data_IF_177477184615
#
_entry.id   IF_177477184615
#
_cell.length_a   1.000
_cell.length_b   1.000
_cell.length_c   1.000
_cell.angle_alpha   90.00
_cell.angle_beta   90.00
_cell.angle_gamma   90.00
#
_symmetry.space_group_name_H-M   'P 1'
#
loop_
_entity.id
_entity.type
_entity.pdbx_description
1 polymer ?
#
# COMPACT_ATOMS: atom_id res chain seq x y z
N UNK A 1 -16.34 33.88 -13.37
CA UNK A 1 -17.22 33.78 -12.44
C UNK A 1 -18.36 32.31 -13.47
N UNK A 2 -18.18 31.01 -13.29
CA UNK A 2 -18.96 30.15 -13.95
C UNK A 2 -18.42 29.05 -13.83
N UNK A 3 -18.04 28.68 -12.66
CA UNK A 3 -17.79 26.87 -11.90
C UNK A 3 -19.16 26.74 -11.08
N UNK A 4 -19.32 25.36 -11.02
CA UNK A 4 -20.63 24.87 -10.18
C UNK A 4 -20.36 25.37 -8.75
N UNK A 5 -19.41 26.00 -8.09
CA UNK A 5 -18.65 26.50 -7.25
C UNK A 5 -19.12 28.11 -7.02
N UNK A 6 -19.44 28.49 -7.97
CA UNK A 6 -19.61 29.91 -8.15
C UNK A 6 -20.74 30.47 -6.85
N UNK A 7 -20.29 31.03 -5.34
CA UNK A 7 -21.56 31.66 -4.55
C UNK A 7 -22.12 31.04 -3.53
N UNK A 8 -21.54 29.75 -3.38
CA UNK A 8 -21.70 28.50 -1.99
C UNK A 8 -20.50 27.85 -1.73
N UNK A 9 -19.67 27.96 -0.53
CA UNK A 9 -18.86 27.36 -0.14
C UNK A 9 -19.47 26.31 0.32
N UNK A 10 -19.20 25.11 -0.22
CA UNK A 10 -18.99 23.30 0.44
C UNK A 10 -18.40 23.17 1.54
N UNK A 11 -19.03 22.08 2.22
CA UNK A 11 -18.19 21.50 3.17
C UNK A 11 -17.19 20.82 2.49
N UNK A 12 -16.00 20.61 3.24
CA UNK A 12 -14.48 20.50 2.58
C UNK A 12 -13.82 21.05 2.07
N UNK A 13 -14.53 21.94 2.23
CA UNK A 13 -13.69 23.21 0.97
C UNK A 13 -12.54 23.71 1.57
N UNK A 14 -11.17 23.38 1.44
CA UNK A 14 -10.08 24.22 2.04
C UNK A 14 -10.05 25.71 2.33
N UNK A 15 -9.95 26.29 3.60
CA UNK A 15 -9.48 27.95 3.72
C UNK A 15 -8.56 28.38 4.47
N UNK A 16 -8.07 29.74 4.01
CA UNK A 16 -6.74 30.27 5.00
C UNK A 16 -7.42 31.39 5.53
N UNK A 17 -6.73 31.59 6.41
CA UNK A 17 -6.41 32.73 6.74
C UNK A 17 -5.57 33.68 7.31
N UNK A 18 -5.39 34.93 6.61
CA UNK A 18 -4.18 35.37 6.47
C UNK A 18 -4.38 37.10 7.31
N UNK A 19 -3.29 37.58 7.52
CA UNK A 19 -3.18 38.49 8.50
C UNK A 19 -2.09 39.13 7.79
N UNK A 20 -2.76 40.97 7.68
CA UNK A 20 -2.15 41.92 6.89
C UNK A 20 -1.30 42.91 8.09
N UNK A 21 -0.07 42.82 8.17
CA UNK A 21 0.65 44.11 9.43
C UNK A 21 2.14 44.68 8.77
N UNK A 22 1.79 45.50 8.80
CA UNK A 22 2.42 46.34 7.95
C UNK A 22 2.96 46.27 6.73
N UNK A 23 2.09 45.90 5.65
CA UNK A 23 2.27 45.55 4.00
C UNK A 23 2.25 44.04 3.80
N UNK A 24 3.09 43.69 5.07
CA UNK A 24 3.28 41.92 4.91
C UNK A 24 2.02 40.95 5.19
N UNK A 25 2.31 40.11 4.53
CA UNK A 25 0.91 39.37 4.67
C UNK A 25 1.66 37.93 5.46
N UNK A 26 0.96 37.46 6.43
CA UNK A 26 0.96 36.44 7.31
C UNK A 26 0.03 34.97 7.48
N UNK A 27 0.57 33.95 6.68
CA UNK A 27 -0.21 32.81 6.90
C UNK A 27 -0.27 32.59 8.43
N UNK A 28 -1.72 32.36 8.91
CA UNK A 28 -2.04 31.96 10.39
C UNK A 28 -2.85 30.88 10.51
N UNK A 29 -3.62 30.54 9.71
CA UNK A 29 -3.93 29.15 9.83
C UNK A 29 -4.37 28.60 8.47
N UNK A 30 -4.58 27.25 8.13
CA UNK A 30 -5.11 26.55 6.67
C UNK A 30 -6.13 25.28 7.43
N UNK A 31 -7.19 24.76 6.71
CA UNK A 31 -8.11 23.87 6.91
C UNK A 31 -9.15 23.33 6.23
N UNK A 32 -10.03 23.14 6.90
CA UNK A 32 -11.36 23.31 5.57
C UNK A 32 -12.60 23.35 6.14
N UNK A 33 -13.25 24.33 5.73
CA UNK A 33 -14.70 24.73 6.21
C UNK A 33 -15.37 23.63 6.32
N UNK A 34 -16.43 23.14 7.44
CA UNK A 34 -17.21 21.88 7.85
C UNK A 34 -18.73 22.27 7.73
N UNK A 35 -18.92 23.51 8.08
CA UNK A 35 -19.79 24.40 8.18
C UNK A 35 -20.09 25.61 8.03
N UNK A 36 -21.18 25.71 6.95
CA UNK A 36 -21.92 27.51 6.53
C UNK A 36 -23.02 27.47 6.92
N UNK A 37 -22.95 28.55 8.24
CA UNK A 37 -24.71 29.20 8.81
C UNK A 37 -24.66 30.58 8.26
N UNK A 38 -25.31 30.74 7.69
CA UNK A 38 -25.71 32.40 7.05
C UNK A 38 -26.83 32.52 7.92
N UNK A 39 -26.71 33.27 9.39
CA UNK A 39 -27.84 33.83 10.22
C UNK A 39 -27.99 35.41 9.49
N UNK A 40 -29.42 35.45 9.19
CA UNK A 40 -29.89 36.97 9.12
C UNK A 40 -30.72 37.24 9.92
N UNK A 41 -30.49 38.06 10.95
CA UNK A 41 -31.43 38.14 12.04
C UNK A 41 -32.76 39.59 11.80
N UNK A 42 -33.37 38.98 11.16
CA UNK A 42 -34.32 39.92 10.56
C UNK A 42 -34.24 41.51 10.21
N UNK A 43 -35.57 42.07 10.02
CA UNK A 43 -34.79 43.49 9.41
C UNK A 43 -34.30 44.12 9.86
N UNK A 44 -33.54 44.35 10.98
CA UNK A 44 -32.55 45.54 11.76
C UNK A 44 -31.53 45.18 12.10
N UNK A 45 -30.73 43.83 11.44
CA UNK A 45 -29.49 43.45 11.75
C UNK A 45 -28.78 42.89 10.60
N UNK A 46 -27.26 43.23 11.43
CA UNK A 46 -26.16 42.78 9.90
C UNK A 46 -26.09 41.33 9.54
N UNK A 47 -26.29 40.78 8.45
CA UNK A 47 -26.31 39.24 8.34
C UNK A 47 -24.86 38.99 8.45
N UNK A 48 -24.59 37.78 9.08
CA UNK A 48 -23.33 37.17 9.74
C UNK A 48 -23.30 35.80 9.37
N UNK A 49 -22.05 35.35 8.82
CA UNK A 49 -21.75 34.04 8.40
C UNK A 49 -20.84 33.39 9.75
N UNK A 50 -21.42 32.52 10.33
CA UNK A 50 -20.74 31.32 11.00
C UNK A 50 -19.73 30.23 10.51
N UNK A 51 -18.65 30.29 9.83
CA UNK A 51 -17.99 28.78 9.61
C UNK A 51 -17.02 28.03 10.44
N UNK A 52 -17.56 26.85 10.52
CA UNK A 52 -16.66 26.29 11.31
C UNK A 52 -15.77 25.73 10.53
N UNK A 53 -14.75 25.82 10.71
CA UNK A 53 -13.28 25.33 10.12
C UNK A 53 -12.56 24.47 10.80
N UNK A 54 -11.95 23.26 10.65
CA UNK A 54 -11.11 22.18 11.10
C UNK A 54 -9.86 22.33 10.75
N UNK A 55 -9.20 21.66 11.24
CA UNK A 55 -7.61 21.59 10.50
C UNK A 55 -7.49 20.16 9.38
N UNK A 56 -6.50 19.68 9.57
CA UNK A 56 -6.05 18.57 8.18
C UNK A 56 -6.49 17.35 9.32
N UNK A 57 -5.87 17.32 10.49
CA UNK A 57 -6.17 16.09 11.83
C UNK A 57 -7.66 15.08 11.62
N UNK A 58 -8.03 16.54 11.62
CA UNK A 58 -9.73 16.38 11.80
C UNK A 58 -10.64 16.15 10.79
N UNK A 59 -9.62 16.25 9.58
CA UNK A 59 -10.19 15.73 8.42
C UNK A 59 -10.02 14.14 8.21
N UNK A 60 -8.64 13.82 8.67
CA UNK A 60 -8.36 12.15 8.35
C UNK A 60 -9.09 11.47 9.50
N UNK A 61 -9.17 12.01 10.86
CA UNK A 61 -9.92 11.15 11.54
C UNK A 61 -10.90 10.77 10.72
N UNK A 62 -12.10 11.29 9.66
CA UNK A 62 -13.23 10.89 9.13
C UNK A 62 -13.17 10.19 8.18
N UNK A 63 -11.68 10.15 7.97
CA UNK A 63 -11.47 9.36 6.90
C UNK A 63 -10.88 8.00 6.87
N UNK A 64 -12.07 6.52 6.76
CA UNK A 64 -11.77 5.17 7.44
C UNK A 64 -10.27 4.90 6.21
N UNK A 65 -9.37 4.49 7.53
CA UNK A 65 -7.94 3.91 6.31
C UNK A 65 -8.61 1.89 6.17
N UNK A 66 -9.19 2.19 4.62
CA UNK A 66 -9.82 0.65 4.51
C UNK A 66 -8.64 0.12 4.57
N UNK A 67 -9.20 -1.32 3.29
CA UNK A 67 -8.29 -2.21 2.25
C UNK A 67 -6.97 -1.68 1.67
N UNK A 68 -5.85 -0.96 1.98
CA UNK A 68 -4.88 -0.29 0.92
C UNK A 68 -4.69 -0.79 -0.63
N UNK A 69 -4.73 -1.81 -0.07
CA UNK A 69 -4.69 -3.15 -1.21
C UNK A 69 -5.89 -2.75 -2.58
N UNK A 70 -6.76 -2.73 -1.84
CA UNK A 70 -8.21 -2.59 -2.60
C UNK A 70 -8.23 -0.72 -3.51
N UNK A 71 -7.94 -0.38 -1.96
CA UNK A 71 -8.07 1.41 -2.30
C UNK A 71 -7.40 2.05 -3.68
N UNK A 72 -5.54 1.02 -3.83
CA UNK A 72 -4.56 1.05 -4.65
C UNK A 72 -5.04 0.35 -5.88
N UNK A 73 -5.74 -1.08 -6.12
CA UNK A 73 -6.04 -1.73 -6.93
C UNK A 73 -7.18 -0.95 -7.87
N UNK A 74 -7.80 -0.16 -6.92
CA UNK A 74 -9.33 0.24 -7.64
C UNK A 74 -8.66 1.82 -7.94
N UNK A 75 -7.93 2.65 -7.88
CA UNK A 75 -7.36 3.85 -8.24
C UNK A 75 -7.22 3.84 -9.88
N UNK A 76 -6.40 2.58 -9.88
CA UNK A 76 -5.99 2.24 -11.45
C UNK A 76 -7.08 1.64 -11.97
N UNK A 77 -8.26 1.69 -12.00
CA UNK A 77 -9.35 0.97 -12.55
C UNK A 77 -8.97 -0.10 -13.13
N UNK A 78 -9.31 -1.46 -12.76
CA UNK A 78 -8.71 -2.67 -13.10
C UNK A 78 -9.86 -3.00 -14.02
N UNK A 79 -10.08 -3.88 -15.42
CA UNK A 79 -10.50 -4.21 -16.44
C UNK A 79 -11.33 -5.96 -15.78
N UNK A 80 -10.65 -6.65 -15.10
CA UNK A 80 -10.85 -7.67 -14.17
C UNK A 80 -9.99 -7.83 -12.98
N UNK A 81 -10.94 -8.78 -11.75
CA UNK A 81 -10.25 -8.90 -10.57
C UNK A 81 -10.88 -9.61 -10.40
N UNK A 82 -10.21 -10.82 -9.72
CA UNK A 82 -10.84 -12.21 -9.01
C UNK A 82 -10.04 -12.50 -7.79
N UNK A 83 -10.56 -11.63 -6.67
CA UNK A 83 -10.11 -12.23 -4.96
C UNK A 83 -10.14 -13.44 -4.55
N UNK A 84 -10.68 -14.34 -5.52
CA UNK A 84 -10.66 -15.67 -4.74
C UNK A 84 -12.00 -15.48 -3.21
N UNK A 85 -12.34 -14.52 -3.04
CA UNK A 85 -13.54 -14.72 -1.63
C UNK A 85 -14.78 -15.24 -1.63
N UNK A 86 -15.40 -16.12 -3.23
CA UNK A 86 -16.25 -16.71 -2.35
C UNK A 86 -16.00 -18.30 -2.07
N UNK A 87 -17.33 -18.87 -1.45
CA UNK A 87 -17.59 -19.70 -0.33
C UNK A 87 -16.79 -21.19 -1.34
N UNK A 88 -16.58 -21.87 -0.16
CA UNK A 88 -16.44 -23.62 -1.11
C UNK A 88 -17.17 -23.87 -2.13
N UNK A 89 -16.87 -25.02 -2.61
CA UNK A 89 -17.72 -24.91 -4.11
C UNK A 89 -18.91 -24.23 -4.82
N UNK A 90 -18.16 -23.21 -4.58
CA UNK A 90 -18.47 -21.53 -5.59
C UNK A 90 -18.32 -22.59 -7.26
N UNK A 91 -18.75 -21.71 -8.12
CA UNK A 91 -18.70 -22.43 -10.01
C UNK A 91 -18.18 -21.33 -10.32
N UNK A 92 -18.03 -20.32 -9.96
CA UNK A 92 -17.71 -19.34 -11.14
C UNK A 92 -16.98 -18.19 -9.51
N UNK A 93 -15.65 -17.66 -10.53
CA UNK A 93 -15.09 -16.92 -10.02
C UNK A 93 -14.89 -15.10 -9.92
N UNK A 94 -15.63 -14.56 -9.02
CA UNK A 94 -16.83 -13.41 -9.12
C UNK A 94 -15.51 -11.89 -9.22
N UNK A 95 -16.35 -11.10 -10.35
CA UNK A 95 -15.28 -10.04 -10.19
C UNK A 95 -15.52 -8.76 -9.54
N UNK A 96 -14.37 -8.48 -9.09
CA UNK A 96 -14.67 -7.61 -8.52
C UNK A 96 -14.12 -6.32 -8.67
N UNK A 97 -13.98 -5.63 -9.91
CA UNK A 97 -13.28 -4.62 -10.54
C UNK A 97 -14.89 -4.08 -10.63
N UNK A 98 -15.69 -4.38 -10.79
CA UNK A 98 -17.26 -3.79 -11.16
C UNK A 98 -17.58 -4.16 -12.58
N UNK A 99 -16.72 -4.50 -13.14
CA UNK A 99 -17.40 -4.87 -15.08
C UNK A 99 -18.22 -5.99 -15.18
N UNK A 100 -18.24 -6.66 -14.15
CA UNK A 100 -18.96 -8.56 -14.33
C UNK A 100 -18.23 -9.07 -15.02
N UNK A 101 -17.09 -9.08 -15.36
CA UNK A 101 -16.39 -10.13 -15.82
C UNK A 101 -16.10 -11.64 -15.52
N UNK A 102 -17.66 -12.22 -15.05
CA UNK A 102 -17.34 -13.33 -14.02
C UNK A 102 -16.64 -14.34 -14.89
N UNK A 103 -15.81 -15.65 -14.06
CA UNK A 103 -14.95 -16.47 -14.40
C UNK A 103 -15.60 -17.61 -13.96
N UNK A 104 -15.32 -18.59 -14.70
CA UNK A 104 -15.52 -20.47 -14.34
C UNK A 104 -14.82 -21.50 -13.95
N UNK A 105 -15.00 -21.90 -12.66
CA UNK A 105 -14.17 -23.03 -12.49
C UNK A 105 -14.01 -23.81 -13.22
N UNK A 106 -12.87 -24.96 -12.92
CA UNK A 106 -12.96 -26.42 -13.75
C UNK A 106 -11.57 -26.89 -12.71
N UNK A 107 -12.10 -28.34 -13.29
CA UNK A 107 -11.01 -28.95 -11.93
C UNK A 107 -11.83 -29.82 -10.83
N UNK A 108 -12.04 -28.25 -9.91
CA UNK A 108 -12.37 -28.53 -8.61
C UNK A 108 -11.55 -27.94 -7.56
N UNK A 109 -10.73 -26.59 -8.27
CA UNK A 109 -9.96 -25.82 -6.98
C UNK A 109 -10.39 -25.88 -5.88
N UNK A 110 -10.00 -25.90 -4.85
CA UNK A 110 -10.15 -25.95 -3.43
C UNK A 110 -10.75 -24.09 -3.34
N UNK A 111 -11.52 -23.77 -2.60
CA UNK A 111 -11.94 -22.51 -2.19
C UNK A 111 -12.38 -22.03 -1.00
N UNK A 112 -12.36 -20.87 -0.46
CA UNK A 112 -13.20 -20.46 1.11
C UNK A 112 -11.86 -20.53 2.00
N UNK A 113 -10.73 -20.61 1.59
CA UNK A 113 -9.22 -20.77 2.61
C UNK A 113 -8.87 -19.41 2.82
N UNK A 114 -9.25 -18.88 4.38
CA UNK A 114 -8.33 -17.57 4.46
C UNK A 114 -6.43 -17.57 4.62
N UNK A 115 -6.46 -16.65 4.67
CA UNK A 115 -4.70 -16.51 4.58
C UNK A 115 -4.13 -16.39 3.83
N UNK A 116 -4.73 -15.48 2.61
CA UNK A 116 -3.88 -15.11 1.34
C UNK A 116 -3.11 -14.18 1.65
N UNK A 117 -2.23 -13.28 0.65
CA UNK A 117 -1.55 -12.17 0.69
C UNK A 117 -1.83 -11.27 1.01
N UNK A 118 -2.72 -10.71 1.11
CA UNK A 118 -3.07 -9.88 1.60
C UNK A 118 -3.45 -9.78 3.22
N UNK A 119 -2.56 -8.50 3.67
CA UNK A 119 -2.28 -8.45 5.01
C UNK A 119 -3.28 -7.73 5.91
N UNK A 120 -3.73 -6.54 5.11
CA UNK A 120 -4.45 -5.45 5.91
C UNK A 120 -5.94 -5.43 5.94
N UNK A 121 -6.32 -6.69 5.51
CA UNK A 121 -7.62 -7.70 5.85
C UNK A 121 -7.70 -8.48 5.62
N UNK A 122 -9.01 -9.37 5.46
CA UNK A 122 -9.78 -10.90 5.49
C UNK A 122 -9.60 -11.04 3.84
N UNK A 123 -8.54 -11.63 3.27
CA UNK A 123 -8.03 -12.31 2.03
C UNK A 123 -7.82 -13.62 1.83
N UNK A 124 -8.98 -14.35 0.67
CA UNK A 124 -9.06 -15.16 0.31
C UNK A 124 -7.94 -15.85 -0.89
N UNK A 125 -8.13 -17.75 -0.59
CA UNK A 125 -7.22 -17.99 -1.96
C UNK A 125 -7.89 -19.35 -2.74
N UNK A 126 -7.33 -19.49 -3.84
CA UNK A 126 -7.68 -20.58 -4.82
C UNK A 126 -6.49 -21.72 -4.81
N UNK A 127 -6.79 -22.86 -4.09
CA UNK A 127 -5.63 -23.82 -4.25
C UNK A 127 -5.98 -24.68 -5.58
N UNK A 128 -4.96 -25.07 -6.39
CA UNK A 128 -5.18 -25.29 -7.32
C UNK A 128 -3.95 -26.77 -7.47
N UNK A 129 -4.58 -28.17 -7.59
CA UNK A 129 -4.11 -29.67 -7.47
C UNK A 129 -2.97 -29.83 -8.71
N UNK A 130 -2.30 -29.36 -9.46
CA UNK A 130 -1.85 -29.41 -10.79
C UNK A 130 -1.92 -30.01 -11.77
N UNK A 131 -3.18 -31.06 -11.86
CA UNK A 131 -3.86 -31.80 -13.08
C UNK A 131 -4.63 -31.17 -13.53
N UNK A 132 -5.94 -30.68 -13.19
CA UNK A 132 -6.92 -29.93 -14.01
C UNK A 132 -7.60 -28.64 -13.58
N UNK A 133 -7.00 -28.09 -12.49
CA UNK A 133 -7.68 -27.02 -11.94
C UNK A 133 -7.49 -25.91 -12.79
N UNK A 134 -8.65 -24.61 -12.90
CA UNK A 134 -8.45 -23.70 -13.55
C UNK A 134 -9.88 -22.57 -13.39
N UNK A 135 -9.33 -21.34 -13.68
CA UNK A 135 -10.35 -20.55 -13.50
C UNK A 135 -10.43 -20.14 -15.30
N UNK A 136 -11.58 -20.34 -15.95
CA UNK A 136 -11.25 -19.73 -17.32
C UNK A 136 -12.06 -18.26 -17.35
N UNK A 137 -11.84 -17.35 -17.52
CA UNK A 137 -11.92 -16.04 -17.93
C UNK A 137 -12.77 -15.79 -18.98
N UNK A 138 -13.60 -14.70 -19.45
CA UNK A 138 -14.70 -14.76 -19.81
C UNK A 138 -13.75 -14.32 -21.78
N UNK A 139 -13.66 -14.80 -22.76
CA UNK A 139 -13.01 -14.39 -23.94
C UNK A 139 -13.90 -13.28 -24.53
N UNK A 140 -13.17 -12.55 -25.66
CA UNK A 140 -13.36 -11.42 -25.57
C UNK A 140 -12.46 -9.48 -25.30
N UNK A 141 -12.59 -8.73 -25.38
CA UNK A 141 -11.89 -7.56 -25.40
C UNK A 141 -11.28 -7.21 -24.25
N UNK A 142 -11.41 -7.85 -23.20
CA UNK A 142 -10.57 -7.83 -21.73
C UNK A 142 -9.35 -7.33 -22.36
N UNK A 143 -8.79 -7.76 -23.31
CA UNK A 143 -7.14 -7.53 -23.41
C UNK A 143 -6.86 -7.59 -24.90
N UNK A 144 -7.19 -5.94 -25.35
CA UNK A 144 -8.05 -5.68 -26.46
C UNK A 144 -6.17 -5.15 -27.04
N UNK A 145 -5.57 -4.77 -26.30
CA UNK A 145 -4.33 -3.87 -27.25
C UNK A 145 -3.36 -3.46 -25.79
N UNK A 146 -2.62 -3.19 -26.24
CA UNK A 146 -1.23 -2.51 -25.58
C UNK A 146 -2.08 -0.96 -25.30
N UNK A 147 -1.43 0.03 -24.13
CA UNK A 147 -1.16 -0.91 -22.83
C UNK A 147 -1.92 -1.75 -22.48
N UNK A 148 -1.40 -3.00 -21.37
CA UNK A 148 -1.93 -3.67 -20.51
C UNK A 148 -0.76 -4.00 -19.30
N UNK A 149 -1.69 -4.14 -17.76
CA UNK A 149 -0.91 -5.37 -17.30
C UNK A 149 -1.66 -6.31 -16.58
N UNK A 150 -0.87 -7.15 -16.10
CA UNK A 150 -1.62 -8.60 -15.60
C UNK A 150 -0.65 -8.71 -14.44
N UNK A 151 -1.72 -8.70 -13.35
CA UNK A 151 -1.36 -8.66 -11.70
C UNK A 151 -1.62 -10.01 -10.91
N UNK A 152 -0.74 -11.45 -10.24
CA UNK A 152 -1.38 -12.14 -9.67
C UNK A 152 -0.09 -12.53 -8.98
N UNK A 153 -1.22 -12.87 -7.28
CA UNK A 153 -0.43 -13.47 -6.31
C UNK A 153 -0.45 -14.64 -6.52
N UNK A 154 0.62 -15.13 -5.79
CA UNK A 154 0.87 -16.82 -6.21
C UNK A 154 2.02 -16.85 -4.94
N UNK A 155 1.51 -18.37 -4.28
CA UNK A 155 2.45 -18.99 -3.79
C UNK A 155 2.88 -20.64 -4.31
N UNK A 156 3.76 -20.87 -3.95
CA UNK A 156 3.67 -22.42 -4.39
C UNK A 156 5.01 -23.03 -3.39
N UNK A 157 5.12 -24.42 -3.37
CA UNK A 157 5.84 -25.29 -3.37
C UNK A 157 6.28 -26.41 -3.59
N UNK A 158 5.83 -26.37 -4.97
CA UNK A 158 6.30 -27.35 -5.75
C UNK A 158 7.80 -27.43 -6.27
N UNK A 159 8.43 -28.54 -5.90
CA UNK A 159 10.07 -28.57 -7.00
C UNK A 159 9.56 -29.71 -8.05
N UNK A 160 9.42 -29.48 -8.96
CA UNK A 160 9.06 -29.87 -10.73
C UNK A 160 10.74 -30.68 -10.78
N UNK A 161 11.38 -31.66 -9.97
CA UNK A 161 12.43 -32.92 -10.01
C UNK A 161 12.70 -33.32 -11.23
N UNK A 162 11.60 -33.15 -12.60
CA UNK A 162 11.39 -33.41 -13.44
C UNK A 162 12.36 -32.22 -14.69
N UNK A 163 13.21 -31.88 -15.20
CA UNK A 163 13.53 -31.12 -16.03
C UNK A 163 12.63 -30.89 -17.49
N UNK A 164 11.91 -29.33 -17.36
CA UNK A 164 11.64 -28.98 -18.26
C UNK A 164 9.66 -28.89 -18.38
N UNK A 165 9.64 -29.22 -16.83
CA UNK A 165 8.13 -29.37 -17.14
C UNK A 165 7.54 -27.36 -16.25
N UNK A 166 6.78 -26.92 -17.26
CA UNK A 166 6.76 -25.45 -17.37
C UNK A 166 5.31 -25.45 -16.48
N UNK A 167 5.48 -24.17 -15.08
CA UNK A 167 4.04 -24.46 -14.32
C UNK A 167 3.42 -23.07 -14.72
N UNK A 168 2.35 -23.15 -15.46
CA UNK A 168 1.55 -22.29 -15.88
C UNK A 168 0.32 -21.50 -15.06
N UNK A 169 0.87 -19.95 -14.39
CA UNK A 169 0.15 -19.10 -13.81
C UNK A 169 -1.27 -18.76 -14.20
N UNK A 170 -1.02 -18.01 -15.53
CA UNK A 170 -1.73 -17.66 -16.14
C UNK A 170 -1.74 -17.88 -17.46
N UNK A 171 -2.87 -17.75 -18.89
CA UNK A 171 -2.80 -18.37 -19.80
C UNK A 171 -3.71 -17.40 -20.95
N UNK A 172 -3.38 -16.84 -22.07
CA UNK A 172 -3.64 -16.66 -23.47
C UNK A 172 -3.13 -17.92 -24.43
N UNK A 173 -3.92 -18.97 -24.71
CA UNK A 173 -3.60 -19.60 -25.81
C UNK A 173 -4.30 -20.23 -26.21
N UNK A 174 -4.60 -20.65 -27.41
CA UNK A 174 -4.90 -21.83 -28.64
C UNK A 174 -4.08 -22.78 -28.72
N UNK A 175 -4.37 -24.13 -28.15
CA UNK A 175 -3.75 -25.24 -28.67
C UNK A 175 -4.49 -25.77 -30.20
N UNK A 176 -3.51 -25.40 -31.33
CA UNK A 176 -3.46 -25.66 -32.50
C UNK A 176 -3.18 -27.10 -33.09
N UNK A 177 -2.11 -27.91 -32.04
CA UNK A 177 -1.07 -29.12 -31.79
C UNK A 177 -0.34 -28.56 -33.13
N UNK A 178 -0.08 -27.50 -33.57
CA UNK A 178 1.33 -26.80 -34.10
C UNK A 178 1.99 -25.70 -33.40
N UNK A 179 3.24 -25.37 -32.83
CA UNK A 179 3.72 -24.82 -32.50
C UNK A 179 3.75 -23.19 -33.05
N UNK A 180 3.92 -23.90 -34.80
CA UNK A 180 4.19 -22.67 -36.12
C UNK A 180 2.68 -21.89 -35.95
N UNK A 181 1.64 -22.34 -35.66
CA UNK A 181 0.19 -22.19 -36.11
C UNK A 181 -0.54 -21.66 -34.42
N UNK A 182 0.01 -22.02 -33.34
CA UNK A 182 -0.33 -21.75 -32.57
C UNK A 182 -0.50 -19.96 -32.27
N UNK A 183 -1.88 -19.84 -32.37
CA UNK A 183 -1.95 -17.78 -32.60
C UNK A 183 -1.49 -17.45 -30.82
N UNK A 184 -1.16 -16.01 -31.06
CA UNK A 184 -0.09 -15.34 -29.55
C UNK A 184 -0.52 -16.13 -28.45
N UNK A 185 0.30 -16.51 -28.34
CA UNK A 185 0.79 -17.27 -26.49
C UNK A 185 0.94 -16.25 -25.87
N UNK A 186 0.31 -15.61 -24.66
CA UNK A 186 0.64 -15.05 -23.43
C UNK A 186 0.83 -16.24 -22.29
N UNK A 187 1.79 -16.36 -21.44
CA UNK A 187 2.06 -17.08 -20.55
C UNK A 187 2.94 -16.38 -19.39
N UNK A 188 2.31 -16.55 -18.38
CA UNK A 188 3.19 -16.21 -17.13
C UNK A 188 3.61 -17.70 -16.47
N UNK A 189 4.90 -18.15 -16.28
CA UNK A 189 5.30 -19.14 -16.01
C UNK A 189 6.40 -19.05 -15.34
N UNK A 190 6.74 -20.05 -14.74
CA UNK A 190 8.34 -20.35 -14.25
C UNK A 190 8.79 -21.81 -14.68
N UNK A 191 10.18 -22.08 -15.25
CA UNK A 191 10.42 -22.65 -15.65
C UNK A 191 11.26 -22.92 -14.73
N UNK A 192 11.49 -24.71 -14.58
CA UNK A 192 12.37 -25.67 -14.25
C UNK A 192 13.26 -25.77 -14.97
N UNK A 193 14.32 -25.21 -15.50
CA UNK A 193 15.62 -25.28 -16.12
C UNK A 193 16.92 -25.36 -15.13
N UNK A 194 18.07 -25.19 -14.88
CA UNK A 194 18.94 -24.57 -14.71
C UNK A 194 18.83 -23.09 -14.19
N UNK A 195 18.03 -22.23 -14.31
CA UNK A 195 17.48 -21.29 -14.25
C UNK A 195 16.09 -21.19 -13.88
N UNK A 196 16.06 -20.64 -12.81
CA UNK A 196 14.71 -20.88 -11.60
C UNK A 196 13.92 -19.47 -12.02
N UNK A 197 13.39 -19.26 -13.01
CA UNK A 197 13.16 -18.17 -13.47
C UNK A 197 11.20 -17.75 -13.40
N UNK A 198 11.05 -16.77 -12.57
CA UNK A 198 9.80 -16.15 -13.40
C UNK A 198 9.62 -15.60 -15.34
N UNK A 199 9.05 -15.47 -15.79
CA UNK A 199 9.28 -15.42 -16.99
C UNK A 199 7.09 -15.04 -17.18
N UNK A 200 7.30 -13.87 -18.38
CA UNK A 200 6.52 -13.58 -19.38
C UNK A 200 6.76 -14.51 -20.66
N UNK A 201 5.95 -15.14 -21.13
CA UNK A 201 6.50 -15.91 -22.96
C UNK A 201 5.49 -15.05 -23.42
N UNK A 202 6.22 -14.83 -24.67
CA UNK A 202 4.95 -14.42 -26.04
C UNK A 202 5.57 -15.11 -27.15
N UNK A 203 4.66 -15.31 -28.22
CA UNK A 203 5.03 -16.48 -29.45
C UNK A 203 4.37 -15.33 -30.64
N UNK A 204 5.29 -14.80 -31.67
CA UNK A 204 4.67 -14.33 -32.99
C UNK A 204 4.90 -15.26 -34.08
N UNK A 205 4.38 -16.26 -34.45
CA UNK A 205 4.79 -17.46 -35.75
C UNK A 205 5.72 -17.90 -34.73
N UNK A 206 6.33 -18.56 -35.70
CA UNK A 206 8.19 -19.14 -35.06
C UNK A 206 8.78 -18.65 -33.78
N UNK A 207 8.61 -17.43 -33.77
CA UNK A 207 9.90 -16.67 -32.95
C UNK A 207 9.08 -16.39 -31.34
N UNK A 208 9.82 -16.62 -30.61
CA UNK A 208 9.79 -17.13 -29.00
C UNK A 208 9.99 -15.02 -28.34
N UNK A 209 9.06 -14.23 -27.48
CA UNK A 209 9.81 -13.52 -27.07
C UNK A 209 10.07 -13.87 -25.76
N UNK A 210 10.62 -12.76 -24.70
CA UNK A 210 10.23 -13.49 -23.50
C UNK A 210 10.84 -12.17 -22.42
N UNK A 211 10.33 -12.09 -21.42
CA UNK A 211 10.98 -11.18 -20.54
C UNK A 211 10.81 -12.07 -19.13
N UNK A 212 11.83 -11.69 -18.07
CA UNK A 212 12.37 -12.73 -17.07
C UNK A 212 12.82 -12.00 -15.95
N UNK A 213 12.13 -12.08 -14.82
CA UNK A 213 12.46 -11.64 -13.80
C UNK A 213 13.81 -11.64 -12.99
N UNK A 214 14.41 -11.24 -12.31
CA UNK A 214 16.29 -11.33 -11.52
C UNK A 214 16.03 -12.28 -10.60
N UNK A 215 14.85 -12.91 -10.08
CA UNK A 215 14.32 -13.52 -8.85
C UNK A 215 14.77 -15.06 -9.04
N UNK A 216 15.38 -15.66 -7.81
CA UNK A 216 16.26 -16.92 -7.88
C UNK A 216 15.47 -17.85 -7.44
N UNK A 217 14.17 -17.23 -6.37
CA UNK A 217 13.45 -18.11 -5.71
C UNK A 217 11.95 -18.05 -6.06
N UNK A 218 11.23 -18.86 -6.08
CA UNK A 218 9.68 -18.49 -6.30
C UNK A 218 8.92 -19.69 -5.83
N UNK A 219 9.47 -20.57 -5.35
CA UNK A 219 8.73 -22.08 -4.52
C UNK A 219 9.18 -22.56 -3.20
N UNK A 220 9.84 -21.17 -2.61
CA UNK A 220 9.36 -20.68 -1.13
C UNK A 220 8.27 -21.60 0.05
N UNK A 221 7.46 -21.22 -0.51
CA UNK A 221 5.98 -21.54 0.10
C UNK A 221 5.44 -20.31 0.42
N UNK A 222 5.98 -19.32 0.11
CA UNK A 222 5.62 -18.12 0.53
C UNK A 222 4.98 -17.08 -0.44
N UNK A 223 3.87 -15.92 0.04
CA UNK A 223 3.28 -15.47 -1.37
C UNK A 223 4.09 -14.30 -2.45
N UNK A 224 4.00 -14.80 -3.12
CA UNK A 224 5.07 -13.49 -3.87
C UNK A 224 3.73 -12.49 -5.18
N UNK A 225 4.06 -11.14 -5.23
CA UNK A 225 3.52 -10.42 -6.53
C UNK A 225 4.03 -11.07 -7.83
N UNK A 226 3.42 -11.46 -8.94
CA UNK A 226 3.99 -11.67 -10.06
C UNK A 226 3.00 -10.57 -11.06
N UNK A 227 3.74 -9.27 -11.93
CA UNK A 227 3.07 -8.56 -12.10
C UNK A 227 4.47 -8.52 -14.05
N UNK A 228 2.87 -8.56 -14.80
CA UNK A 228 3.72 -8.21 -16.21
C UNK A 228 3.34 -7.11 -16.88
N UNK A 229 3.89 -5.83 -17.50
CA UNK A 229 3.16 -5.23 -18.25
C UNK A 229 3.21 -5.06 -19.62
N UNK A 230 2.77 -4.29 -20.88
CA UNK A 230 3.20 -4.03 -22.35
C UNK A 230 2.56 -1.97 -22.34
N UNK A 231 3.65 -1.64 -22.75
CA UNK A 231 3.65 -0.50 -22.85
C UNK A 231 2.95 -0.04 -24.65
N UNK A 232 2.18 1.21 -24.68
CA UNK A 232 1.02 1.33 -25.96
C UNK A 232 2.25 1.33 -27.12
N UNK A 233 3.68 0.68 -26.82
CA UNK A 233 4.50 0.98 -28.25
C UNK A 233 5.20 -0.48 -27.99
N UNK A 234 4.73 -1.35 -27.57
CA UNK A 234 5.19 -2.80 -27.53
C UNK A 234 5.91 -3.22 -26.04
N UNK A 235 6.35 -2.52 -25.70
CA UNK A 235 7.57 -2.77 -24.50
C UNK A 235 7.41 -3.69 -23.47
N UNK A 236 7.47 -5.16 -23.48
CA UNK A 236 7.42 -5.59 -22.31
C UNK A 236 7.94 -5.76 -21.16
N UNK A 237 7.30 -6.23 -20.04
CA UNK A 237 8.20 -6.08 -18.61
C UNK A 237 7.59 -6.86 -17.60
N UNK A 238 8.80 -7.53 -16.74
CA UNK A 238 8.14 -8.40 -15.99
C UNK A 238 8.58 -7.35 -14.44
N UNK A 239 7.91 -7.59 -13.34
CA UNK A 239 8.23 -7.34 -11.99
C UNK A 239 7.31 -8.71 -10.96
N UNK A 240 8.58 -8.56 -9.92
CA UNK A 240 8.82 -9.96 -8.54
C UNK A 240 8.72 -9.01 -7.48
N UNK A 241 7.30 -9.27 -6.92
CA UNK A 241 7.74 -8.32 -5.61
C UNK A 241 7.45 -7.02 -5.62
N UNK A 242 7.23 -6.46 -6.35
CA UNK A 242 7.24 -4.57 -6.49
C UNK A 242 8.49 -4.38 -7.59
N UNK A 243 9.70 -5.45 -7.52
CA UNK A 243 10.62 -5.00 -8.34
C UNK A 243 10.94 -5.59 -9.70
N UNK A 244 10.77 -4.12 -10.22
CA UNK A 244 11.37 -4.73 -11.80
C UNK A 244 12.16 -6.00 -12.65
N UNK A 245 12.34 -6.17 -13.25
CA UNK A 245 13.05 -7.60 -13.94
C UNK A 245 13.25 -6.61 -15.16
N UNK A 246 13.88 -7.80 -16.66
CA UNK A 246 14.35 -7.68 -17.63
C UNK A 246 12.88 -6.97 -18.45
N UNK A 247 13.56 -5.72 -19.66
CA UNK A 247 12.30 -5.40 -20.21
C UNK A 247 12.92 -6.26 -21.80
N UNK A 248 12.06 -6.31 -22.77
CA UNK A 248 11.89 -6.49 -23.92
C UNK A 248 10.79 -5.72 -25.14
N UNK A 249 11.51 -5.00 -26.18
CA UNK A 249 10.99 -4.30 -26.87
C UNK A 249 10.25 -4.62 -28.44
N UNK A 250 8.91 -5.47 -28.39
CA UNK A 250 8.31 -5.99 -29.03
C UNK A 250 6.80 -6.20 -29.07
N UNK A 251 6.46 -5.38 -30.33
CA UNK A 251 5.03 -5.64 -30.48
C UNK A 251 4.70 -6.90 -30.77
N UNK A 252 4.29 -7.68 -29.55
CA UNK A 252 3.35 -8.75 -29.46
C UNK A 252 1.63 -8.65 -29.51
N UNK A 253 1.47 -9.22 -30.72
CA UNK A 253 -0.14 -9.00 -31.36
C UNK A 253 -0.83 -9.97 -30.36
N UNK A 254 -1.32 -9.88 -29.21
CA UNK A 254 -2.17 -10.61 -28.64
C UNK A 254 -3.75 -10.33 -29.76
N UNK A 255 -4.06 -11.78 -29.81
CA UNK A 255 -5.92 -12.29 -30.35
C UNK A 255 -6.62 -11.97 -29.81
N UNK A 256 -7.26 -11.19 -30.28
CA UNK A 256 -8.19 -10.36 -29.64
C UNK A 256 -9.85 -10.92 -29.00
N UNK A 257 -10.43 -11.92 -29.83
CA UNK A 257 -11.77 -11.91 -29.94
C UNK A 257 -11.78 -13.80 -29.93
N UNK A 258 -10.85 -14.66 -29.90
CA UNK A 258 -11.06 -15.98 -30.43
C UNK A 258 -10.31 -16.98 -29.29
N UNK A 259 -9.69 -16.63 -28.38
CA UNK A 259 -8.63 -17.70 -27.55
C UNK A 259 -9.34 -17.28 -25.57
N UNK A 260 -9.34 -18.10 -25.07
CA UNK A 260 -9.83 -18.15 -24.51
C UNK A 260 -8.74 -18.29 -23.59
N UNK A 261 -9.13 -17.63 -21.79
CA UNK A 261 -8.29 -17.23 -20.95
C UNK A 261 -8.44 -17.98 -19.76
N UNK A 262 -7.02 -18.17 -19.40
CA UNK A 262 -7.13 -19.65 -18.03
C UNK A 262 -6.06 -18.92 -17.45
N UNK A 263 -6.66 -19.02 -15.33
CA UNK A 263 -5.16 -18.80 -14.92
C UNK A 263 -4.84 -20.58 -13.96
N UNK A 264 -4.08 -20.53 -13.65
CA UNK A 264 -3.78 -22.28 -12.96
C UNK A 264 -3.77 -23.17 -14.34
N UNK A 265 -3.34 -22.82 -15.31
CA UNK A 265 -3.48 -23.42 -17.01
C UNK A 265 -2.98 -23.29 -17.95
N UNK A 266 -2.89 -23.78 -18.60
CA UNK A 266 -2.77 -23.56 -20.27
C UNK A 266 -3.72 -24.90 -21.06
N UNK A 267 -4.45 -24.51 -22.02
CA UNK A 267 -4.70 -25.19 -23.05
C UNK A 267 -4.06 -26.52 -23.42
N UNK A 268 -2.89 -26.34 -23.94
CA UNK A 268 -1.92 -26.82 -24.58
C UNK A 268 -1.08 -28.45 -23.60
N UNK A 269 -1.16 -29.54 -24.46
CA UNK A 269 -0.55 -30.77 -23.86
C UNK A 269 1.12 -30.72 -23.09
N UNK A 270 1.80 -29.69 -23.84
CA UNK A 270 2.70 -29.65 -23.35
C UNK A 270 3.48 -28.53 -22.07
N UNK A 271 2.35 -27.95 -21.41
CA UNK A 271 2.17 -27.12 -20.38
C UNK A 271 1.66 -27.89 -19.04
N UNK A 272 2.27 -27.84 -17.58
CA UNK A 272 1.92 -28.22 -16.57
C UNK A 272 0.64 -27.36 -16.15
N UNK A 273 -0.29 -27.87 -15.84
CA UNK A 273 -1.16 -27.08 -14.42
C UNK A 273 -0.22 -26.34 -13.79
N UNK A 274 -0.59 -25.40 -12.80
CA UNK A 274 -0.34 -24.77 -11.49
C UNK A 274 -0.52 -25.58 -10.35
N UNK A 275 0.55 -26.02 -9.86
CA UNK A 275 0.51 -26.27 -8.17
C UNK A 275 0.35 -25.15 -7.40
N UNK A 276 -0.23 -24.90 -6.83
CA UNK A 276 0.22 -24.03 -5.79
C UNK A 276 -1.28 -23.22 -5.43
N UNK A 277 -1.28 -22.06 -4.52
CA UNK A 277 -2.46 -21.14 -4.74
C UNK A 277 -2.17 -19.72 -4.98
N UNK A 278 -3.20 -19.49 -5.88
CA UNK A 278 -3.22 -18.15 -6.29
C UNK A 278 -4.55 -16.94 -5.49
N UNK A 279 -4.05 -15.98 -5.46
CA UNK A 279 -4.91 -14.67 -5.09
C UNK A 279 -5.04 -13.74 -5.70
N UNK A 280 -5.76 -13.01 -5.94
CA UNK A 280 -5.34 -11.54 -6.61
C UNK A 280 -4.94 -11.50 -7.67
N UNK A 281 -5.95 -12.13 -8.69
CA UNK A 281 -5.65 -12.56 -10.06
C UNK A 281 -6.61 -10.69 -10.61
N UNK A 282 -5.54 -10.26 -11.47
CA UNK A 282 -6.15 -8.25 -11.62
C UNK A 282 -5.72 -8.47 -13.16
N UNK A 283 -6.02 -7.79 -14.29
CA UNK A 283 -6.12 -7.49 -15.22
C UNK A 283 -6.00 -5.32 -15.36
N UNK A 284 -5.63 -4.73 -16.46
CA UNK A 284 -5.54 -3.54 -16.45
C UNK A 284 -5.59 -2.96 -18.06
N UNK A 285 -6.13 -2.66 -18.14
CA UNK A 285 -6.26 -1.89 -20.08
C UNK A 285 -5.21 -0.62 -19.89
N UNK A 286 -4.22 -1.01 -19.27
CA UNK A 286 -3.33 0.25 -18.81
C UNK A 286 -2.15 -0.18 -18.41
N UNK A 287 -0.93 0.49 -19.09
CA UNK A 287 0.54 -0.12 -18.16
C UNK A 287 0.20 0.69 -16.76
N UNK A 288 0.69 -0.66 -16.05
CA UNK A 288 1.11 -0.34 -14.62
C UNK A 288 2.48 0.64 -14.24
N UNK A 289 2.66 1.89 -14.45
CA UNK A 289 4.12 2.34 -13.70
C UNK A 289 4.82 1.63 -12.88
N UNK A 290 6.05 1.56 -12.61
CA UNK A 290 6.71 0.93 -11.60
C UNK A 290 6.34 1.35 -10.09
N UNK A 291 6.11 2.41 -10.24
CA UNK A 291 5.58 3.55 -8.98
C UNK A 291 4.24 2.65 -8.20
N UNK A 292 3.16 2.92 -9.19
CA UNK A 292 2.07 1.90 -9.18
C UNK A 292 2.41 0.26 -8.78
N UNK A 293 3.32 -0.36 -9.18
CA UNK A 293 3.51 -1.84 -8.89
C UNK A 293 4.14 -2.18 -7.41
N UNK A 294 4.92 -1.14 -7.49
CA UNK A 294 5.86 -1.19 -6.32
C UNK A 294 4.56 -0.61 -4.71
N UNK A 295 3.72 0.05 -4.92
CA UNK A 295 2.02 0.86 -4.61
C UNK A 295 1.27 -0.48 -4.18
N UNK A 296 1.26 -1.26 -5.14
CA UNK A 296 0.39 -2.98 -4.73
C UNK A 296 1.52 -3.49 -3.84
N UNK A 297 2.78 -3.80 -4.53
CA UNK A 297 2.62 -4.99 -3.48
C UNK A 297 3.35 -4.28 -2.04
N UNK A 298 3.59 -3.18 -2.00
CA UNK A 298 3.68 -2.64 0.08
C UNK A 298 2.08 -2.73 -0.04
N UNK A 299 1.33 -2.31 -0.59
CA UNK A 299 -0.37 -2.46 0.20
C UNK A 299 -0.67 -3.83 0.50
N UNK A 300 -0.26 -4.79 -0.19
CA UNK A 300 -0.50 -6.45 -0.18
C UNK A 300 -0.15 -6.34 0.69
N UNK A 301 1.40 -6.88 1.39
CA UNK A 301 1.98 -7.56 2.47
C UNK A 301 2.21 -6.45 3.61
N UNK A 302 1.15 -5.67 3.57
CA UNK A 302 0.72 -4.79 4.74
C UNK A 302 2.14 -3.43 5.22
N UNK A 303 2.60 -3.39 4.10
CA UNK A 303 3.80 -2.19 4.66
C UNK A 303 4.90 -2.32 5.54
N UNK A 304 5.28 -3.89 5.55
CA UNK A 304 6.25 -4.04 6.48
C UNK A 304 7.86 -3.52 6.78
N UNK A 305 8.35 -3.65 7.42
CA UNK A 305 10.01 -3.05 7.88
C UNK A 305 9.99 -1.70 7.43
N UNK A 306 8.56 -0.94 6.89
CA UNK A 306 8.98 0.75 6.35
C UNK A 306 9.54 1.99 7.63
N UNK A 307 10.17 2.37 7.67
CA UNK A 307 10.94 3.57 8.48
C UNK A 307 9.49 4.33 8.60
N UNK A 308 9.07 5.10 10.13
CA UNK A 308 8.05 5.45 10.51
C UNK A 308 7.24 7.01 8.92
N UNK A 309 8.44 7.65 8.77
CA UNK A 309 8.61 8.59 7.72
C UNK A 309 8.08 8.68 6.20
N UNK A 310 8.29 6.52 6.04
CA UNK A 310 7.84 5.96 4.70
C UNK A 310 6.76 5.24 5.11
N UNK A 311 6.20 5.07 6.37
CA UNK A 311 4.68 4.81 6.33
C UNK A 311 3.51 5.65 6.59
N UNK A 312 4.53 6.70 7.06
CA UNK A 312 3.18 8.32 7.14
C UNK A 312 3.14 8.36 5.96
N UNK A 313 4.12 8.32 4.98
CA UNK A 313 4.10 8.90 3.58
C UNK A 313 3.13 7.88 2.97
N UNK A 314 3.26 6.75 2.85
CA UNK A 314 2.12 5.40 1.75
C UNK A 314 0.57 6.39 2.51
N UNK A 315 0.42 6.33 3.68
CA UNK A 315 -0.91 6.76 4.24
C UNK A 315 -1.28 8.03 3.52
N UNK A 316 -0.63 9.30 3.73
CA UNK A 316 -0.95 10.35 3.15
C UNK A 316 -1.03 10.11 1.50
N UNK A 317 -0.24 8.92 0.21
CA UNK A 317 -0.33 9.25 -0.43
C UNK A 317 -1.42 8.12 -1.03
N UNK A 318 -2.19 7.39 -0.35
CA UNK A 318 -3.50 6.13 -0.31
C UNK A 318 -4.91 7.24 -0.06
N UNK A 319 -4.74 8.24 0.91
CA UNK A 319 -5.34 9.36 0.60
C UNK A 319 -5.52 10.31 -0.08
N UNK A 320 -4.95 10.61 -0.91
CA UNK A 320 -4.65 11.24 -1.91
C UNK A 320 -4.16 12.68 -1.72
N UNK A 321 -3.32 12.80 -0.28
CA UNK A 321 -3.27 14.19 0.25
C UNK A 321 -1.99 14.45 -0.19
N UNK A 322 -1.91 16.23 -0.75
CA UNK A 322 -1.03 16.22 -1.85
C UNK A 322 0.51 16.64 -0.63
N UNK A 323 1.52 16.05 -1.90
CA UNK A 323 2.99 16.12 -1.39
C UNK A 323 3.45 17.58 -1.02
N UNK A 324 2.53 18.60 -1.63
CA UNK A 324 3.66 20.08 -1.58
C UNK A 324 2.65 20.87 -0.19
N UNK A 325 1.51 19.41 0.87
CA UNK A 325 0.76 19.43 1.98
C UNK A 325 1.73 19.04 3.15
N UNK A 326 2.53 18.70 3.28
CA UNK A 326 3.38 17.60 3.95
C UNK A 326 4.50 18.05 3.92
N UNK A 327 4.96 18.02 5.54
CA UNK A 327 6.82 18.17 6.13
C UNK A 327 6.73 17.17 6.81
N UNK A 328 7.46 16.16 6.66
CA UNK A 328 7.86 14.82 6.93
C UNK A 328 9.33 14.53 7.45
N UNK A 329 9.68 14.41 8.41
CA UNK A 329 11.27 14.33 8.82
C UNK A 329 11.39 12.63 9.04
N UNK A 330 12.52 12.46 8.23
CA UNK A 330 13.23 10.86 8.05
C UNK A 330 12.82 10.27 9.92
N UNK A 331 12.20 9.31 9.35
CA UNK A 331 11.90 8.51 10.75
C UNK A 331 13.24 7.33 11.54
N UNK A 332 13.23 7.49 12.51
CA UNK A 332 14.31 6.57 13.33
C UNK A 332 14.23 4.83 13.34
N UNK A 333 13.06 5.03 13.67
CA UNK A 333 12.15 3.63 14.07
C UNK A 333 11.60 2.60 12.35
N UNK A 334 11.90 1.51 12.20
CA UNK A 334 10.88 0.69 11.51
C UNK A 334 10.04 0.03 12.03
N UNK A 335 8.62 0.23 11.05
CA UNK A 335 7.21 -0.21 11.89
C UNK A 335 7.21 -1.66 11.32
N UNK A 336 6.41 -3.19 11.97
CA UNK A 336 6.17 -3.80 11.49
C UNK A 336 4.87 -3.70 10.67
N UNK A 337 4.54 -4.99 10.47
CA UNK A 337 3.16 -5.13 9.76
C UNK A 337 2.07 -4.05 9.88
N UNK A 338 1.96 -3.57 9.00
CA UNK A 338 0.59 -2.94 9.22
C UNK A 338 -1.14 -3.27 9.45
N UNK A 339 -1.37 -3.62 10.67
CA UNK A 339 -2.47 -4.24 10.78
C UNK A 339 -3.58 -3.27 11.04
N UNK A 340 -3.40 -2.01 11.00
CA UNK A 340 -4.34 -0.98 11.29
C UNK A 340 -5.99 -0.97 10.50
N UNK A 341 -7.15 -1.28 11.08
CA UNK A 341 -8.25 -0.82 11.13
C UNK A 341 -8.61 0.55 11.68
N UNK A 342 -9.10 1.80 11.10
CA UNK A 342 -9.50 2.45 12.06
C UNK A 342 -9.75 3.77 11.09
N UNK A 343 -9.29 4.98 11.37
CA UNK A 343 -9.14 6.11 10.42
C UNK A 343 -7.50 6.46 9.83
N UNK A 344 -7.64 7.33 9.35
CA UNK A 344 -5.97 7.72 8.91
C UNK A 344 -5.64 8.42 10.01
N UNK A 345 -6.16 8.98 10.86
CA UNK A 345 -5.12 10.02 11.45
C UNK A 345 -4.89 8.60 12.25
N UNK A 346 -5.34 7.91 13.07
CA UNK A 346 -4.98 6.55 13.82
C UNK A 346 -3.79 6.01 12.73
N UNK A 347 -3.94 5.51 11.75
CA UNK A 347 -2.38 5.40 11.32
C UNK A 347 -1.52 5.95 11.38
N UNK A 348 -1.65 7.38 11.19
CA UNK A 348 -0.49 8.60 11.33
C UNK A 348 -0.09 8.41 12.76
N UNK A 349 -0.82 8.12 13.86
CA UNK A 349 -0.91 8.51 15.22
C UNK A 349 -0.01 7.57 15.69
N UNK A 350 -0.04 5.99 15.59
CA UNK A 350 0.92 4.77 15.13
C UNK A 350 2.22 5.08 15.08
N UNK A 351 2.66 5.64 13.41
CA UNK A 351 3.71 6.40 13.36
C UNK A 351 4.41 7.26 14.67
N UNK A 352 3.28 8.64 14.99
CA UNK A 352 4.24 9.27 15.58
C UNK A 352 4.22 8.22 17.19
N UNK A 353 3.68 7.59 17.89
CA UNK A 353 3.80 6.78 18.92
C UNK A 353 5.10 6.19 18.81
N UNK A 354 5.36 5.20 17.70
CA UNK A 354 6.32 4.72 17.59
C UNK A 354 7.70 5.14 17.35
N UNK A 355 7.60 6.86 17.21
CA UNK A 355 8.44 7.51 16.82
C UNK A 355 8.65 8.65 17.86
N UNK A 356 7.82 8.67 19.01
CA UNK A 356 7.83 9.25 20.29
C UNK A 356 7.95 10.94 19.52
N UNK A 357 7.53 11.33 18.08
CA UNK A 357 7.24 12.23 17.50
C UNK A 357 6.29 13.27 17.77
N UNK A 358 6.81 14.38 16.82
CA UNK A 358 4.79 15.14 16.87
C UNK A 358 4.54 14.77 15.31
N UNK A 359 3.18 14.91 15.50
CA UNK A 359 1.80 15.02 14.57
C UNK A 359 1.09 16.10 14.41
N UNK A 360 1.38 17.28 13.77
CA UNK A 360 0.78 18.36 13.67
C UNK A 360 0.42 19.42 12.64
N UNK A 361 -0.86 20.32 12.53
CA UNK A 361 -0.61 21.32 11.40
C UNK A 361 0.06 22.35 12.15
N UNK A 362 0.84 22.61 10.64
CA UNK A 362 2.06 23.94 11.54
C UNK A 362 1.30 25.32 10.72
N UNK A 363 1.59 26.54 10.91
CA UNK A 363 0.99 27.92 10.88
C UNK A 363 0.87 28.13 9.56
N UNK A 364 1.25 27.22 8.78
CA UNK A 364 1.64 27.38 6.96
C UNK A 364 0.36 26.65 6.52
N UNK A 365 -0.05 25.34 7.26
CA UNK A 365 -1.02 24.50 6.73
C UNK A 365 -0.87 22.95 6.87
N UNK A 366 0.70 22.87 6.68
CA UNK A 366 1.42 21.97 6.18
C UNK A 366 0.85 20.55 7.62
N UNK A 367 0.62 19.57 7.20
CA UNK A 367 0.77 18.21 8.18
C UNK A 367 2.28 18.35 8.49
N UNK A 368 2.61 18.09 9.63
CA UNK A 368 4.18 18.02 10.14
C UNK A 368 3.97 16.68 10.92
N UNK A 369 4.74 15.62 10.52
CA UNK A 369 5.96 14.64 11.12
C UNK A 369 6.86 14.58 11.59
N UNK A 370 7.49 15.03 12.95
CA UNK A 370 8.95 14.96 13.34
C UNK A 370 9.40 13.34 14.07
N UNK A 371 10.16 13.53 13.90
CA UNK A 371 11.15 12.14 14.74
C UNK A 371 11.40 12.56 16.03
N UNK A 372 11.68 11.71 16.80
CA UNK A 372 12.22 12.05 18.24
C UNK A 372 13.38 12.72 18.63
N UNK A 373 14.57 12.70 17.00
CA UNK A 373 15.30 13.97 17.57
C UNK A 373 15.11 15.50 17.05
N UNK A 374 14.12 15.45 16.97
CA UNK A 374 14.01 16.71 16.45
C UNK A 374 14.31 17.35 17.37
N UNK A 375 13.79 16.89 18.75
CA UNK A 375 13.88 17.88 20.17
C UNK A 375 15.35 17.64 20.12
N UNK A 376 16.53 17.20 19.74
CA UNK A 376 17.96 17.00 19.88
C UNK A 376 18.32 17.99 19.23
N UNK A 377 18.01 19.43 18.82
CA UNK A 377 18.39 20.77 18.23
C UNK A 377 20.29 20.34 18.63
N UNK A 378 21.02 21.03 17.39
CA UNK A 378 22.35 21.04 17.31
C UNK A 378 22.67 22.38 17.25
N UNK A 379 21.79 23.52 16.95
CA UNK A 379 21.87 24.67 16.86
C UNK A 379 21.23 25.43 17.57
N UNK A 380 22.04 25.57 18.94
CA UNK A 380 21.52 26.43 19.81
C UNK A 380 21.43 28.10 19.98
N UNK A 381 20.39 28.92 19.85
CA UNK A 381 20.49 30.31 18.98
C UNK A 381 20.34 30.86 20.77
N UNK A 382 20.61 30.41 21.48
CA UNK A 382 21.02 30.80 22.95
C UNK A 382 21.27 29.34 24.18
N UNK A 383 22.48 29.56 24.96
CA UNK A 383 22.94 28.63 25.99
C UNK A 383 22.49 29.31 27.18
N UNK A 384 21.56 28.29 28.22
CA UNK A 384 21.27 28.63 29.17
C UNK A 384 22.15 27.78 30.43
N UNK A 385 22.41 28.16 31.28
CA UNK A 385 23.03 27.33 32.46
C UNK A 385 22.87 27.71 34.03
N UNK A 386 22.92 26.74 34.68
CA UNK A 386 22.41 27.02 36.03
C UNK A 386 23.72 27.56 36.71
N UNK A 387 24.98 26.97 36.43
CA UNK A 387 26.57 27.13 36.95
C UNK A 387 26.93 28.92 37.04
N UNK A 388 25.99 29.70 36.20
CA UNK A 388 26.72 31.52 35.82
C UNK A 388 27.55 31.55 34.72
N UNK A 389 27.86 30.44 34.03
CA UNK A 389 28.73 30.44 32.64
C UNK A 389 28.02 30.96 31.70
N UNK A 390 26.45 30.73 31.61
CA UNK A 390 25.74 31.03 30.10
C UNK A 390 24.84 31.90 30.39
N UNK A 391 23.27 32.30 29.67
CA UNK A 391 22.31 32.88 29.55
C UNK A 391 21.94 32.66 30.80
N UNK A 392 21.62 33.79 32.28
CA UNK A 392 20.79 32.60 33.23
C UNK A 392 19.30 32.86 32.72
N UNK A 393 18.61 31.61 33.41
CA UNK A 393 16.83 31.54 33.26
C UNK A 393 16.04 32.87 33.92
N UNK A 394 15.89 33.63 33.10
CA UNK A 394 15.30 34.81 33.42
C UNK A 394 13.38 34.10 33.41
N UNK A 395 12.80 34.43 34.34
CA UNK A 395 11.27 33.99 34.29
C UNK A 395 10.93 32.47 34.29
N UNK A 396 11.94 31.80 33.92
CA UNK A 396 11.73 30.13 33.96
C UNK A 396 10.60 29.35 34.98
N UNK A 397 9.86 28.77 35.41
CA UNK A 397 9.61 27.86 36.69
C UNK A 397 9.55 26.66 36.26
N UNK A 398 10.72 26.17 36.43
CA UNK A 398 10.53 24.74 36.28
C UNK A 398 9.29 23.74 37.12
N UNK A 399 7.94 23.24 36.12
CA UNK A 399 7.50 22.48 37.05
C UNK A 399 8.34 20.91 37.29
N UNK A 400 9.06 20.91 39.11
CA UNK A 400 9.22 20.03 38.98
C UNK A 400 8.59 19.12 40.26
N UNK A 401 7.19 18.67 38.85
CA UNK A 401 6.51 17.89 39.82
C UNK A 401 6.58 16.49 40.05
N UNK A 402 6.86 15.68 40.59
CA UNK A 402 7.25 13.96 40.94
C UNK A 402 6.25 13.04 40.02
N UNK A 403 5.09 13.86 39.56
CA UNK A 403 3.73 13.12 38.75
C UNK A 403 4.99 13.24 37.44
N UNK A 404 5.55 13.62 37.15
CA UNK A 404 6.12 13.72 35.58
C UNK A 404 7.20 12.64 35.44
N UNK A 405 7.91 12.06 36.46
CA UNK A 405 8.77 11.06 36.85
C UNK A 405 8.77 10.27 36.35
N UNK A 406 9.06 9.48 35.31
CA UNK A 406 8.74 8.60 34.85
C UNK A 406 10.82 7.62 34.45
N UNK A 407 10.80 6.03 35.09
CA UNK A 407 12.14 5.56 35.33
C UNK A 407 12.03 4.06 35.44
N UNK A 408 10.92 3.82 34.50
CA UNK A 408 10.55 2.74 33.67
C UNK A 408 10.06 2.63 32.53
N UNK A 409 10.47 2.72 31.30
CA UNK A 409 10.14 2.45 30.11
C UNK A 409 9.55 1.05 30.01
N UNK A 410 8.30 0.38 29.19
CA UNK A 410 7.65 -0.17 28.68
C UNK A 410 6.99 -0.13 27.74
N UNK A 411 7.99 -0.69 26.27
CA UNK A 411 7.04 -0.69 25.05
C UNK A 411 6.12 -1.51 25.03
N UNK A 412 5.21 -2.09 24.31
CA UNK A 412 4.08 -3.06 23.67
C UNK A 412 5.03 -3.05 22.23
N UNK A 413 5.79 -3.76 21.46
CA UNK A 413 6.09 -3.85 20.55
C UNK A 413 4.80 -4.68 18.85
N UNK A 414 5.09 -4.51 17.60
CA UNK A 414 3.77 -4.84 17.05
C UNK A 414 3.79 -6.57 17.00
N UNK A 415 4.22 -7.27 17.85
CA UNK A 415 3.92 -8.81 17.83
C UNK A 415 3.19 -8.79 19.44
N UNK A 416 2.92 -7.80 20.15
CA UNK A 416 2.05 -7.51 21.59
C UNK A 416 3.46 -8.04 22.56
N UNK A 417 4.65 -8.26 22.35
CA UNK A 417 5.42 -8.44 23.29
C UNK A 417 5.77 -7.09 24.01
N UNK A 418 6.19 -7.25 25.12
CA UNK A 418 6.35 -6.31 26.07
C UNK A 418 7.97 -5.99 26.07
N UNK A 419 8.60 -4.96 26.01
CA UNK A 419 9.76 -4.44 26.31
C UNK A 419 9.85 -3.98 27.46
N UNK A 420 11.13 -4.16 28.57
CA UNK A 420 11.29 -2.79 29.33
C UNK A 420 12.63 -2.40 29.57
N UNK A 421 13.28 -1.05 29.81
CA UNK A 421 13.87 -0.30 30.48
C UNK A 421 14.05 0.10 31.55
N UNK A 422 14.91 0.46 32.72
CA UNK A 422 14.67 0.96 33.86
C UNK A 422 15.78 1.07 34.49
N UNK A 423 15.42 2.73 35.34
CA UNK A 423 16.97 3.16 36.22
C UNK A 423 16.50 2.40 37.04
N UNK A 424 17.38 1.60 37.69
CA UNK A 424 17.61 1.31 38.80
C UNK A 424 17.65 1.99 39.88
N UNK A 425 18.86 2.82 39.50
CA UNK A 425 19.06 4.13 41.23
C UNK A 425 17.94 5.10 41.28
N UNK A 426 16.87 5.33 40.23
CA UNK A 426 16.09 6.31 40.41
C UNK A 426 14.37 5.48 40.68
N UNK A 427 14.22 4.47 40.26
CA UNK A 427 13.71 3.58 41.00
C UNK A 427 13.76 3.16 42.38
N UNK A 428 14.88 3.04 42.74
CA UNK A 428 14.97 3.03 44.28
C UNK A 428 14.91 4.21 44.80
N UNK A 429 15.56 5.66 44.45
CA UNK A 429 14.89 6.65 44.82
C UNK A 429 13.75 7.35 45.06
N UNK A 430 12.72 6.98 44.29
CA UNK A 430 11.35 7.46 43.83
C UNK A 430 10.61 6.91 43.60
N UNK A 431 10.93 5.33 43.85
CA UNK A 431 9.58 4.13 43.41
C UNK A 431 9.66 4.04 42.11
N UNK A 432 9.11 2.88 41.42
CA UNK A 432 8.90 2.88 40.31
C UNK A 432 7.81 3.68 39.51
N UNK A 433 7.64 4.44 38.20
CA UNK A 433 6.99 5.09 37.57
C UNK A 433 7.24 5.00 36.21
N UNK A 434 6.27 4.13 35.75
CA UNK A 434 6.28 3.28 34.77
C UNK A 434 5.60 4.92 33.62
N UNK A 435 6.59 4.92 32.11
CA UNK A 435 5.76 5.00 31.25
C UNK A 435 5.16 3.65 30.10
N UNK A 436 4.03 3.91 29.95
CA UNK A 436 3.54 2.58 29.29
C UNK A 436 3.27 3.21 27.78
N UNK A 437 3.73 2.58 26.56
CA UNK A 437 3.17 2.74 25.30
C UNK A 437 3.31 1.22 24.54
N UNK A 438 2.42 1.44 23.40
CA UNK A 438 1.90 0.60 22.53
C UNK A 438 2.80 1.32 21.03
N UNK A 439 3.86 0.80 20.61
CA UNK A 439 4.04 1.28 19.44
C UNK A 439 4.10 -0.17 17.85
N UNK A 440 4.29 -0.04 16.87
CA UNK A 440 4.61 -0.99 15.80
C UNK A 440 6.06 -0.99 15.63
N UNK A 441 6.95 -0.94 16.17
CA UNK A 441 8.18 -1.53 16.28
C UNK A 441 8.65 -2.56 16.20
N UNK A 442 9.68 -3.04 15.33
CA UNK A 442 10.15 -4.75 15.05
C UNK A 442 11.28 -4.76 16.06
N UNK A 443 11.91 -3.72 16.83
CA UNK A 443 13.09 -4.33 17.87
C UNK A 443 12.59 -4.14 18.91
N UNK A 444 13.31 -5.26 19.85
CA UNK A 444 13.51 -5.33 21.51
C UNK A 444 14.30 -4.41 22.09
N UNK A 445 15.12 -3.45 21.30
CA UNK A 445 15.89 -2.42 22.17
C UNK A 445 15.37 -1.39 22.48
N UNK A 446 14.24 -1.27 21.50
CA UNK A 446 13.84 0.05 21.32
C UNK A 446 13.19 0.99 22.71
N UNK A 447 12.94 0.00 23.88
CA UNK A 447 12.23 1.15 25.49
C UNK A 447 13.19 1.75 26.05
N UNK A 448 14.83 1.34 25.47
CA UNK A 448 15.73 1.91 25.74
C UNK A 448 15.94 4.33 25.37
N UNK A 449 15.28 3.82 24.15
CA UNK A 449 14.90 5.50 24.08
C UNK A 449 13.85 5.95 24.35
N UNK A 450 12.88 5.86 25.20
CA UNK A 450 11.66 6.30 25.68
C UNK A 450 12.05 6.44 26.47
#
# INVERSE_FOLDING_TARGET
TGGAYTGQLVPLVPVRWRMKHNGIIYNRWRGFAMQWNVEAPGKVGDTYTDVRAVDALTIMQLYDLGAPFVDEVIADSPTLWYRFSEPAAASAAQDSSGNKHTGVYSGSPTLGTDGGPIQAETDFYATFDGTDDSVQMPSGALFSSDPLSLEIWFRTSYDASAAGQLQTIWSQRADTGDLTKDIPRGMLEFTHATDEKFRFVGYSGSTIYQVVSDADVFNDGEWHQALFTADAAGNLKVYWDGVAGDTDTQNLVFDRTTIEMYAGRSTASLDSAFTGDLSEVIHYDTELSPARVTAHYEAGIGWLNQLTSVRVTSLLDSLGWPTDARDISVGTSTMGVFGAVGSYLAGLQQAQDTEDGELLIDGEGLLVFTNRNDRDVSTYAAVFSNDGSDTPYAYVKPVRDKKLLRNIARITDSDGLVHEARDATSVGSFAPRVLARTTQTTTATEPQDY
#
